data_IF_946100982413
#
_entry.id   IF_946100982413
#
_cell.length_a   1.000
_cell.length_b   1.000
_cell.length_c   1.000
_cell.angle_alpha   90.00
_cell.angle_beta   90.00
_cell.angle_gamma   90.00
#
_symmetry.space_group_name_H-M   'P 1'
#
loop_
_entity.id
_entity.type
_entity.pdbx_description
1 polymer ?
#
# COMPACT_ATOMS: atom_id res chain seq x y z
N UNK A 1 -16.71 60.70 18.62
CA UNK A 1 -15.36 61.62 18.60
C UNK A 1 -15.11 61.69 20.05
N UNK A 2 -13.84 61.21 20.60
CA UNK A 2 -13.21 61.85 21.94
C UNK A 2 -12.32 61.37 22.11
N UNK A 3 -11.15 62.40 21.73
CA UNK A 3 -9.54 62.33 21.72
C UNK A 3 -9.23 61.71 22.96
N UNK A 4 -8.59 60.82 23.38
CA UNK A 4 -7.37 61.13 24.33
C UNK A 4 -6.54 60.02 24.74
N UNK A 5 -5.46 60.42 24.55
CA UNK A 5 -4.27 59.03 24.71
C UNK A 5 -3.43 60.04 25.29
N UNK A 6 -2.68 58.98 26.82
CA UNK A 6 -1.03 59.29 26.49
C UNK A 6 -0.82 57.65 26.77
N UNK A 7 0.45 57.01 25.67
CA UNK A 7 1.74 57.15 25.94
C UNK A 7 2.35 56.50 27.04
N UNK A 8 3.28 55.59 26.71
CA UNK A 8 4.78 55.22 27.97
C UNK A 8 4.27 53.68 27.61
N UNK A 9 5.87 53.05 26.98
CA UNK A 9 6.11 51.57 27.48
C UNK A 9 6.88 51.29 26.70
N UNK A 10 8.47 51.23 26.41
CA UNK A 10 9.40 50.42 25.94
C UNK A 10 9.78 49.84 27.03
N UNK A 11 9.92 48.53 26.02
CA UNK A 11 10.61 47.16 26.99
C UNK A 11 10.61 45.91 25.49
N UNK A 12 11.39 45.31 25.10
CA UNK A 12 12.87 45.13 25.57
C UNK A 12 13.17 44.23 24.53
N UNK A 13 14.12 43.75 23.66
CA UNK A 13 14.32 42.94 22.84
C UNK A 13 14.43 41.27 23.72
N UNK A 14 14.08 40.18 22.80
CA UNK A 14 14.47 39.19 22.90
C UNK A 14 14.60 38.41 21.55
N UNK A 15 15.68 37.66 20.95
CA UNK A 15 15.79 37.55 19.92
C UNK A 15 15.48 36.05 19.76
N UNK A 16 14.27 35.16 19.26
CA UNK A 16 14.35 33.82 19.42
C UNK A 16 15.67 33.30 19.33
N UNK A 17 15.90 31.82 20.03
CA UNK A 17 16.80 30.89 19.80
C UNK A 17 16.99 30.32 18.43
N UNK A 18 17.81 30.05 17.66
CA UNK A 18 19.15 29.13 16.65
C UNK A 18 18.17 27.91 16.52
N UNK A 19 16.96 28.16 16.35
CA UNK A 19 16.83 26.23 16.16
C UNK A 19 17.92 25.72 14.94
N UNK A 20 19.19 25.08 15.98
CA UNK A 20 19.68 24.33 15.73
C UNK A 20 19.34 23.00 14.59
N UNK A 21 19.23 23.29 13.00
CA UNK A 21 18.94 21.84 12.36
C UNK A 21 19.22 20.85 13.12
N UNK A 22 18.21 19.83 13.52
CA UNK A 22 18.14 18.25 13.82
C UNK A 22 19.00 18.31 12.28
N UNK A 23 19.98 17.39 11.89
CA UNK A 23 20.21 16.92 10.23
C UNK A 23 19.48 15.57 10.14
N UNK A 24 18.54 15.98 9.45
CA UNK A 24 17.47 14.77 9.32
C UNK A 24 18.62 13.83 8.74
N UNK A 25 18.52 12.80 9.84
CA UNK A 25 19.28 11.32 8.87
C UNK A 25 18.42 11.19 7.80
N UNK A 26 19.95 10.94 6.45
CA UNK A 26 19.71 9.86 5.40
C UNK A 26 18.66 8.56 5.93
N UNK A 27 17.55 9.03 6.14
CA UNK A 27 16.27 7.77 5.75
C UNK A 27 16.45 7.79 4.48
N UNK A 28 16.49 6.46 4.09
CA UNK A 28 16.23 6.70 2.33
C UNK A 28 14.52 6.82 2.23
N UNK A 29 14.41 7.15 0.99
CA UNK A 29 12.97 7.30 0.78
C UNK A 29 11.97 6.16 0.77
N UNK A 30 10.26 5.98 1.33
CA UNK A 30 9.73 4.69 1.65
C UNK A 30 9.69 3.67 0.36
N UNK A 31 9.42 3.83 -0.40
CA UNK A 31 10.18 3.04 -1.99
C UNK A 31 11.17 1.46 -1.77
N UNK A 32 12.50 2.59 -1.02
CA UNK A 32 13.46 1.59 -0.71
C UNK A 32 13.08 0.45 0.62
N UNK A 33 12.11 1.06 1.55
CA UNK A 33 12.09 0.30 2.63
C UNK A 33 10.93 -0.82 1.91
N UNK A 34 10.03 -0.67 1.02
CA UNK A 34 9.51 -1.93 0.60
C UNK A 34 10.51 -2.93 -0.58
N UNK A 35 10.77 -1.98 -1.44
CA UNK A 35 11.82 -2.22 -2.61
C UNK A 35 12.87 -3.21 -1.80
N UNK A 36 13.38 -3.12 -0.64
CA UNK A 36 14.55 -4.00 0.34
C UNK A 36 13.71 -4.83 0.85
N UNK A 37 12.56 -4.86 1.93
CA UNK A 37 12.17 -5.81 2.33
C UNK A 37 11.25 -6.52 1.45
N UNK A 38 11.13 -6.12 0.32
CA UNK A 38 10.41 -7.18 -0.60
C UNK A 38 11.23 -7.69 -1.39
N UNK A 39 12.41 -7.19 -1.94
CA UNK A 39 13.61 -7.80 -2.76
C UNK A 39 14.54 -8.48 -1.85
N UNK A 40 14.22 -8.46 -0.50
CA UNK A 40 14.98 -9.65 0.54
C UNK A 40 14.15 -10.35 0.66
N UNK A 41 12.74 -10.61 0.42
CA UNK A 41 11.66 -11.70 1.14
C UNK A 41 11.22 -12.58 -0.28
N UNK A 42 11.64 -11.83 -1.50
CA UNK A 42 11.15 -12.52 -2.96
C UNK A 42 12.24 -13.09 -3.45
N UNK A 43 13.51 -12.69 -2.81
CA UNK A 43 15.09 -13.05 -3.56
C UNK A 43 15.66 -13.73 -2.59
N UNK A 44 14.95 -14.14 -1.31
CA UNK A 44 15.44 -15.04 -0.51
C UNK A 44 15.88 -16.45 -1.25
N UNK A 45 17.16 -16.63 -1.24
CA UNK A 45 17.72 -18.69 -1.61
C UNK A 45 17.39 -18.32 -0.47
N UNK A 46 16.66 -20.08 -1.44
CA UNK A 46 16.32 -21.43 -0.03
C UNK A 46 17.71 -21.70 0.27
N UNK A 47 18.64 -21.05 0.69
CA UNK A 47 19.92 -21.62 1.28
C UNK A 47 19.88 -22.24 3.36
N UNK A 48 19.59 -23.42 2.90
CA UNK A 48 20.37 -24.40 4.02
C UNK A 48 19.25 -24.48 5.56
N UNK A 49 18.77 -25.61 5.55
CA UNK A 49 18.98 -26.67 6.29
C UNK A 49 19.77 -26.16 7.23
N UNK A 50 18.88 -26.54 8.43
CA UNK A 50 19.26 -26.89 10.00
C UNK A 50 20.24 -26.42 10.54
N UNK A 51 20.25 -25.56 11.88
CA UNK A 51 20.20 -25.60 13.20
C UNK A 51 19.60 -25.05 13.95
N UNK A 52 19.56 -25.48 15.26
CA UNK A 52 19.44 -25.56 16.19
C UNK A 52 19.00 -24.02 16.93
N UNK A 53 18.05 -24.24 17.88
CA UNK A 53 17.98 -24.21 19.10
C UNK A 53 19.44 -23.28 19.98
N UNK A 54 18.76 -22.30 20.20
CA UNK A 54 19.34 -21.36 21.54
C UNK A 54 18.60 -20.42 22.05
N UNK A 55 17.63 -20.95 23.19
CA UNK A 55 17.07 -20.54 24.25
C UNK A 55 17.58 -19.10 25.18
N UNK A 56 17.56 -17.95 24.80
CA UNK A 56 17.67 -16.83 25.76
C UNK A 56 16.70 -15.66 26.38
N UNK A 57 16.51 -15.95 27.83
CA UNK A 57 15.02 -15.21 28.06
C UNK A 57 15.85 -14.16 29.44
N UNK A 58 15.15 -13.16 29.53
CA UNK A 58 15.42 -11.84 30.49
C UNK A 58 15.07 -10.76 29.94
N UNK A 59 13.65 -9.82 30.28
CA UNK A 59 13.10 -9.09 31.26
C UNK A 59 13.71 -7.96 31.66
N UNK A 60 12.26 -6.92 31.65
CA UNK A 60 11.95 -6.01 32.43
C UNK A 60 13.24 -4.64 32.15
N UNK A 61 12.53 -2.91 32.66
CA UNK A 61 11.53 -2.81 32.59
C UNK A 61 10.86 -1.05 32.71
N UNK A 62 10.11 -0.74 32.37
CA UNK A 62 9.33 0.48 32.24
C UNK A 62 9.75 1.81 32.00
N UNK A 63 9.27 2.90 31.43
CA UNK A 63 8.82 4.20 31.78
C UNK A 63 8.56 5.07 30.85
N UNK A 64 7.23 5.92 31.56
CA UNK A 64 6.69 6.72 30.81
C UNK A 64 6.59 8.18 29.49
N UNK A 65 5.21 8.05 29.01
CA UNK A 65 5.74 9.30 28.18
C UNK A 65 3.92 9.91 27.74
N UNK A 66 3.11 10.63 28.45
CA UNK A 66 1.98 11.08 28.38
C UNK A 66 1.78 12.63 27.47
N UNK A 67 1.32 13.00 27.08
CA UNK A 67 0.53 14.67 26.57
C UNK A 67 0.77 14.95 25.14
N UNK A 68 0.36 15.43 23.99
CA UNK A 68 -1.39 16.47 24.47
C UNK A 68 -1.07 17.73 23.00
N UNK A 69 -2.53 16.77 22.51
CA UNK A 69 -3.63 17.43 21.69
C UNK A 69 -3.06 19.14 20.96
N UNK A 70 -3.96 18.94 19.91
CA UNK A 70 -4.30 19.91 18.75
C UNK A 70 -3.92 20.86 17.87
N UNK A 71 -4.53 20.63 16.86
CA UNK A 71 -4.82 21.91 15.71
C UNK A 71 -3.31 22.60 15.21
N UNK A 72 -3.98 22.80 14.20
CA UNK A 72 -4.98 23.46 12.88
C UNK A 72 -3.95 23.55 11.62
N UNK A 73 -4.42 23.57 10.61
CA UNK A 73 -4.68 24.38 9.50
C UNK A 73 -3.26 24.68 8.47
N UNK A 74 -3.66 24.40 7.31
CA UNK A 74 -3.20 24.74 5.79
C UNK A 74 -1.71 25.42 6.11
N UNK A 75 -1.02 24.59 4.58
CA UNK A 75 -0.60 25.57 3.68
C UNK A 75 -0.31 24.89 2.40
N UNK A 76 -1.04 25.62 1.39
CA UNK A 76 -1.15 25.28 0.25
C UNK A 76 0.29 25.36 -0.53
N UNK A 77 0.82 24.33 -1.28
CA UNK A 77 1.85 24.40 -1.87
C UNK A 77 1.82 23.74 -3.67
N UNK A 78 0.94 24.11 -4.10
CA UNK A 78 1.02 24.12 -5.38
C UNK A 78 2.25 23.39 -6.28
N UNK A 79 1.92 22.27 -6.79
CA UNK A 79 2.71 21.83 -8.29
C UNK A 79 4.20 21.15 -8.28
N UNK A 80 4.16 19.76 -8.44
CA UNK A 80 5.58 19.16 -9.06
C UNK A 80 4.79 18.39 -10.37
N UNK A 81 4.29 18.66 -11.36
CA UNK A 81 4.31 17.92 -12.77
C UNK A 81 6.01 17.62 -13.21
N UNK A 82 6.12 16.17 -13.20
CA UNK A 82 7.15 16.11 -13.63
C UNK A 82 7.11 14.66 -13.63
N UNK A 83 6.96 13.32 -14.98
CA UNK A 83 7.20 13.86 -16.55
C UNK A 83 6.69 13.41 -17.41
N UNK A 84 5.88 13.22 -18.50
CA UNK A 84 5.30 13.12 -19.25
C UNK A 84 6.25 11.99 -19.86
N UNK A 85 5.47 10.89 -20.53
CA UNK A 85 6.01 10.08 -21.60
C UNK A 85 4.77 10.28 -22.23
N UNK A 86 4.51 10.89 -23.60
CA UNK A 86 3.53 10.85 -24.80
C UNK A 86 3.33 9.64 -25.36
N UNK A 87 2.71 8.42 -25.17
CA UNK A 87 2.32 7.31 -25.55
C UNK A 87 0.84 7.71 -25.10
N UNK A 88 -0.44 8.50 -26.32
CA UNK A 88 -1.35 8.82 -25.85
C UNK A 88 -2.90 8.08 -25.52
N UNK A 89 -2.50 6.85 -25.77
CA UNK A 89 -3.70 6.19 -26.33
C UNK A 89 -3.37 4.86 -24.92
N UNK A 90 -2.72 4.72 -24.34
CA UNK A 90 -1.92 3.69 -23.52
C UNK A 90 -1.76 3.92 -22.10
N UNK A 91 -3.06 3.87 -21.10
CA UNK A 91 -3.40 3.87 -19.52
C UNK A 91 -2.03 3.86 -19.00
N UNK A 92 -1.50 4.68 -18.09
CA UNK A 92 -0.42 4.16 -17.00
C UNK A 92 -0.83 3.42 -16.48
N UNK A 93 -0.22 2.58 -15.53
CA UNK A 93 0.16 1.20 -14.56
C UNK A 93 -0.86 2.14 -13.19
N UNK A 94 -0.46 2.75 -13.00
CA UNK A 94 -0.99 3.26 -11.51
C UNK A 94 -2.63 4.02 -12.03
N UNK A 95 -3.20 3.92 -13.48
CA UNK A 95 -4.84 4.89 -13.23
C UNK A 95 -5.24 3.15 -13.70
N UNK A 96 -4.84 2.26 -14.60
CA UNK A 96 -5.35 0.49 -14.49
C UNK A 96 -5.74 0.24 -13.29
N UNK A 97 -5.15 0.54 -12.10
CA UNK A 97 -5.50 -0.13 -10.98
C UNK A 97 -6.27 0.49 -10.37
N UNK A 98 -6.35 1.89 -10.36
CA UNK A 98 -7.40 2.62 -9.99
C UNK A 98 -8.72 2.50 -10.46
N UNK A 99 -8.55 2.27 -11.85
CA UNK A 99 -9.97 1.87 -12.62
C UNK A 99 -10.64 0.49 -12.13
N UNK A 100 -9.49 -0.24 -11.66
CA UNK A 100 -9.74 -1.43 -11.58
C UNK A 100 -10.38 -1.85 -9.97
N UNK A 101 -10.05 -0.97 -9.08
CA UNK A 101 -10.19 -0.86 -7.73
C UNK A 101 -11.18 -0.21 -7.64
N UNK A 102 -12.04 0.65 -8.35
CA UNK A 102 -13.26 1.34 -7.99
C UNK A 102 -14.29 0.52 -9.75
N UNK A 103 -13.90 0.10 -10.15
CA UNK A 103 -14.46 -1.10 -10.84
C UNK A 103 -15.20 -2.25 -9.97
N UNK A 104 -14.13 -2.73 -8.79
CA UNK A 104 -14.53 -3.97 -7.65
C UNK A 104 -15.31 -3.23 -6.82
N UNK A 105 -15.00 -1.86 -6.46
CA UNK A 105 -15.93 -1.36 -5.63
C UNK A 105 -17.22 -1.22 -5.62
N UNK A 106 -17.88 -0.88 -7.11
CA UNK A 106 -19.08 -0.60 -7.94
C UNK A 106 -19.65 -1.87 -7.82
N UNK A 107 -18.64 -3.02 -7.80
CA UNK A 107 -19.62 -4.25 -8.01
C UNK A 107 -19.62 -4.79 -9.48
N UNK A 108 -18.91 -4.11 -10.26
CA UNK A 108 -18.89 -4.25 -11.77
C UNK A 108 -20.32 -4.02 -13.05
N UNK A 109 -20.92 -3.02 -11.76
CA UNK A 109 -22.06 -2.67 -12.71
C UNK A 109 -22.12 -1.91 -13.98
N UNK A 110 -21.41 -1.46 -14.22
CA UNK A 110 -20.64 -0.71 -16.10
C UNK A 110 -19.81 -1.16 -16.21
N UNK A 111 -18.68 -1.80 -15.96
CA UNK A 111 -17.95 -2.54 -16.37
C UNK A 111 -17.04 -3.03 -15.70
N UNK A 112 -16.83 -4.70 -16.30
CA UNK A 112 -15.76 -5.92 -15.29
C UNK A 112 -14.24 -5.06 -15.30
N UNK A 113 -14.39 -5.68 -14.08
CA UNK A 113 -12.61 -5.42 -13.40
C UNK A 113 -11.78 -6.43 -14.13
N UNK A 114 -12.70 -7.62 -14.51
CA UNK A 114 -11.61 -8.55 -15.23
C UNK A 114 -11.12 -8.21 -16.55
N UNK A 115 -11.74 -7.01 -17.14
CA UNK A 115 -11.13 -6.49 -18.83
C UNK A 115 -9.66 -5.73 -18.15
N UNK A 116 -9.48 -5.72 -17.44
CA UNK A 116 -8.26 -4.92 -16.82
C UNK A 116 -7.36 -6.08 -16.48
N UNK A 117 -7.43 -7.48 -16.44
CA UNK A 117 -6.15 -8.24 -15.81
C UNK A 117 -5.65 -8.59 -17.14
N UNK A 118 -4.44 -9.78 -16.90
CA UNK A 118 -3.89 -10.08 -18.60
C UNK A 118 -5.06 -11.18 -18.65
N UNK A 119 -4.76 -11.50 -20.45
CA UNK A 119 -5.20 -12.34 -20.91
C UNK A 119 -5.09 -13.77 -20.30
N UNK A 120 -4.17 -14.04 -20.22
CA UNK A 120 -3.77 -15.00 -19.26
C UNK A 120 -4.49 -14.92 -17.71
N UNK A 121 -4.84 -14.53 -16.77
CA UNK A 121 -5.58 -14.13 -15.86
C UNK A 121 -7.05 -14.36 -15.83
N UNK A 122 -7.10 -13.40 -16.89
CA UNK A 122 -9.05 -13.56 -17.36
C UNK A 122 -9.09 -15.28 -17.86
N UNK A 123 -8.04 -16.50 -18.71
CA UNK A 123 -8.33 -17.35 -19.10
C UNK A 123 -8.70 -18.30 -17.83
N UNK A 124 -7.66 -18.43 -16.86
CA UNK A 124 -7.26 -18.63 -15.73
C UNK A 124 -8.84 -18.55 -14.51
N UNK A 125 -9.34 -17.46 -14.75
CA UNK A 125 -10.38 -17.11 -13.59
C UNK A 125 -11.21 -18.31 -14.33
N UNK A 126 -11.71 -17.64 -15.82
CA UNK A 126 -12.91 -18.34 -16.17
C UNK A 126 -12.72 -20.12 -16.30
N UNK A 127 -11.32 -20.69 -16.74
CA UNK A 127 -10.94 -21.69 -16.08
C UNK A 127 -11.73 -22.66 -14.89
N UNK A 128 -11.39 -22.30 -13.52
CA UNK A 128 -11.37 -22.76 -12.57
C UNK A 128 -13.06 -21.93 -12.43
N UNK A 129 -13.83 -21.12 -13.11
CA UNK A 129 -15.24 -20.73 -12.85
C UNK A 129 -15.69 -20.28 -11.75
N UNK A 130 -15.02 -19.18 -11.16
CA UNK A 130 -14.67 -18.45 -10.43
C UNK A 130 -14.45 -16.66 -10.77
N UNK A 131 -15.58 -16.14 -10.37
CA UNK A 131 -14.97 -14.44 -10.78
C UNK A 131 -13.86 -13.83 -9.42
N UNK A 132 -12.81 -13.31 -9.78
CA UNK A 132 -12.43 -12.39 -8.74
C UNK A 132 -13.09 -11.85 -7.77
N UNK A 133 -13.15 -12.55 -6.71
CA UNK A 133 -13.68 -11.65 -5.07
C UNK A 133 -12.36 -10.98 -4.32
N UNK A 134 -12.23 -9.82 -4.85
CA UNK A 134 -11.19 -9.30 -3.97
C UNK A 134 -11.74 -8.67 -2.71
N UNK A 135 -10.89 -9.00 -1.56
CA UNK A 135 -11.47 -8.43 -0.32
C UNK A 135 -11.25 -6.99 -0.44
N UNK A 136 -12.50 -6.58 -0.37
CA UNK A 136 -13.06 -5.29 -0.07
C UNK A 136 -14.25 -4.65 -0.24
N UNK A 137 -15.25 -4.14 0.82
CA UNK A 137 -16.28 -3.67 0.74
C UNK A 137 -16.93 -2.86 -0.19
N UNK A 138 -17.81 -2.65 -0.56
CA UNK A 138 -18.23 -1.25 -0.98
C UNK A 138 -17.87 0.09 -0.69
N UNK A 139 -17.51 -0.02 0.94
CA UNK A 139 -16.84 1.34 1.72
C UNK A 139 -15.39 1.16 1.30
N UNK A 140 -14.77 0.33 0.82
CA UNK A 140 -13.42 0.40 0.79
C UNK A 140 -12.94 1.76 0.03
N UNK A 141 -12.11 2.31 1.31
CA UNK A 141 -11.48 3.40 0.93
C UNK A 141 -9.82 3.18 -0.12
N UNK A 142 -9.07 3.33 -1.17
CA UNK A 142 -8.15 3.45 -1.84
C UNK A 142 -7.09 4.72 -1.85
N UNK A 143 -5.94 4.78 -2.23
CA UNK A 143 -4.72 5.55 -2.06
C UNK A 143 -3.60 4.84 -3.04
N UNK A 144 -4.19 5.57 -4.54
CA UNK A 144 -3.23 4.70 -5.45
C UNK A 144 -1.48 5.78 -5.31
N UNK A 145 -0.26 5.34 -4.91
CA UNK A 145 0.74 5.51 -5.16
C UNK A 145 1.61 5.41 -6.02
N UNK A 146 3.04 5.81 -6.46
CA UNK A 146 3.84 5.56 -7.43
C UNK A 146 3.69 4.09 -8.00
N UNK A 147 3.95 3.50 -9.07
CA UNK A 147 4.35 2.42 -9.65
C UNK A 147 6.13 2.39 -9.82
N UNK A 148 6.63 1.38 -10.07
CA UNK A 148 8.36 1.16 -9.77
C UNK A 148 8.26 -0.26 -10.77
N UNK A 149 9.43 -0.35 -11.45
CA UNK A 149 9.92 -1.52 -12.29
C UNK A 149 10.23 -2.58 -11.47
N UNK A 150 10.10 -3.78 -12.18
CA UNK A 150 10.03 -4.98 -11.43
C UNK A 150 11.60 -5.05 -11.81
N UNK A 151 12.83 -5.41 -10.88
CA UNK A 151 14.08 -5.69 -11.23
C UNK A 151 14.39 -7.06 -12.12
N UNK A 152 14.83 -6.63 -12.88
CA UNK A 152 14.96 -8.15 -13.71
C UNK A 152 13.90 -8.85 -14.78
N UNK A 153 12.90 -7.89 -14.96
CA UNK A 153 11.61 -8.20 -15.69
C UNK A 153 10.67 -6.41 -16.79
N UNK A 154 11.58 -6.84 -17.63
CA UNK A 154 11.27 -5.01 -18.19
C UNK A 154 10.01 -5.01 -18.77
N UNK A 155 8.55 -6.15 -18.30
CA UNK A 155 7.75 -6.07 -18.60
C UNK A 155 6.74 -6.21 -17.39
N UNK A 156 7.40 -6.09 -16.50
CA UNK A 156 6.43 -5.96 -15.52
C UNK A 156 6.36 -4.54 -14.46
N UNK A 157 5.91 -3.63 -13.61
CA UNK A 157 5.66 -3.23 -12.93
C UNK A 157 5.03 -3.30 -11.78
N UNK A 158 5.46 -2.70 -10.76
CA UNK A 158 4.77 -2.80 -9.10
C UNK A 158 4.27 -1.62 -9.43
N UNK A 159 2.83 -1.39 -8.72
CA UNK A 159 2.06 -0.26 -7.76
C UNK A 159 1.56 -0.05 -6.71
N UNK A 160 2.17 0.73 -5.71
CA UNK A 160 1.93 0.54 -4.80
C UNK A 160 0.94 0.97 -4.25
N UNK A 161 -0.21 0.36 -3.31
CA UNK A 161 -1.49 1.07 -2.98
C UNK A 161 -1.73 0.86 -1.45
N UNK A 162 -2.67 1.87 -0.74
CA UNK A 162 -2.98 1.59 0.59
C UNK A 162 -4.65 1.17 0.40
N UNK A 163 -5.23 0.34 1.63
CA UNK A 163 -6.50 0.29 1.16
C UNK A 163 -7.14 0.19 2.86
N UNK A 164 -8.24 1.14 2.82
CA UNK A 164 -8.79 0.60 4.08
C UNK A 164 -9.91 0.26 4.31
N UNK A 165 -10.29 -0.65 4.95
CA UNK A 165 -11.23 -1.45 5.81
C UNK A 165 -12.41 -0.70 6.28
N UNK A 166 -13.78 -0.45 6.40
CA UNK A 166 -14.08 -0.06 7.32
C UNK A 166 -14.58 -1.53 8.44
N UNK A 167 -14.21 -1.62 9.94
CA UNK A 167 -14.77 -2.54 10.04
C UNK A 167 -15.78 -2.38 11.85
N UNK A 168 -15.65 -1.10 12.31
CA UNK A 168 -16.73 -0.47 13.25
C UNK A 168 -17.22 0.60 12.87
N UNK A 169 -17.90 1.45 12.66
CA UNK A 169 -18.68 2.77 13.04
C UNK A 169 -17.70 3.69 13.30
N UNK A 170 -16.51 4.73 12.58
CA UNK A 170 -15.25 5.44 12.35
C UNK A 170 -14.31 4.39 12.58
N UNK A 171 -13.82 3.13 12.77
CA UNK A 171 -12.58 2.77 12.49
C UNK A 171 -12.57 2.07 11.24
N UNK A 172 -11.39 2.26 11.01
CA UNK A 172 -10.56 1.53 9.52
C UNK A 172 -9.08 0.84 10.10
N UNK A 173 -9.08 -0.35 9.24
CA UNK A 173 -8.18 -0.68 9.18
C UNK A 173 -6.83 -0.61 7.74
N UNK A 174 -6.16 -0.36 7.76
CA UNK A 174 -5.37 0.15 6.57
C UNK A 174 -4.63 -1.02 6.47
N UNK A 175 -4.60 -1.87 5.11
CA UNK A 175 -3.70 -2.82 4.29
C UNK A 175 -2.63 -1.72 3.24
N UNK A 176 -1.68 -2.82 3.16
CA UNK A 176 -0.69 -1.98 2.38
C UNK A 176 -0.58 -3.69 0.99
N UNK A 177 -0.78 -2.91 -0.25
CA UNK A 177 -1.14 -4.01 -1.18
C UNK A 177 -0.10 -3.33 -2.45
N UNK A 178 0.55 -4.46 -2.92
CA UNK A 178 1.27 -4.15 -4.33
C UNK A 178 0.74 -4.46 -5.44
N UNK A 179 0.55 -4.29 -6.75
CA UNK A 179 0.00 -5.05 -7.19
C UNK A 179 0.72 -4.66 -8.64
N UNK A 180 0.89 -6.08 -9.30
CA UNK A 180 2.15 -6.88 -10.21
C UNK A 180 1.17 -6.19 -11.24
N UNK A 181 1.48 -5.61 -12.60
CA UNK A 181 0.98 -5.49 -13.58
C UNK A 181 1.91 -6.08 -14.68
N UNK A 182 1.49 -6.59 -15.76
CA UNK A 182 2.42 -6.70 -17.17
C UNK A 182 2.41 -6.30 -18.26
N UNK A 183 3.11 -6.23 -18.89
CA UNK A 183 2.83 -5.42 -20.30
C UNK A 183 2.60 -5.69 -21.51
N UNK A 184 1.53 -6.10 -22.12
CA UNK A 184 0.71 -6.63 -22.72
C UNK A 184 1.15 -5.80 -24.76
N UNK A 185 0.63 -6.38 -25.60
CA UNK A 185 0.10 -5.77 -26.94
C UNK A 185 -0.92 -4.53 -26.80
N UNK A 186 -1.91 -4.72 -25.83
CA UNK A 186 -3.07 -4.00 -26.01
C UNK A 186 -2.51 -2.99 -24.43
N UNK A 187 -0.98 -2.81 -23.82
CA UNK A 187 -0.56 -1.72 -22.85
C UNK A 187 -0.47 -2.22 -21.35
N UNK A 188 -0.59 -2.31 -20.19
CA UNK A 188 -0.32 -2.99 -19.02
C UNK A 188 -1.53 -3.30 -18.94
N UNK A 189 -1.46 -4.14 -18.21
CA UNK A 189 -2.44 -5.10 -17.36
C UNK A 189 -2.20 -5.57 -16.25
N UNK A 190 -3.33 -6.21 -15.22
CA UNK A 190 -2.75 -6.90 -13.68
C UNK A 190 -2.62 -8.16 -13.81
N UNK A 191 -1.65 -9.08 -13.70
CA UNK A 191 -1.32 -10.30 -13.40
C UNK A 191 -1.16 -10.53 -11.92
N UNK A 192 -1.37 -9.71 -10.96
CA UNK A 192 -1.76 -10.39 -9.65
C UNK A 192 -1.88 -8.93 -8.51
N UNK A 193 -1.60 -9.50 -7.40
CA UNK A 193 -0.96 -8.38 -6.52
C UNK A 193 -0.57 -9.10 -5.25
N UNK A 194 0.32 -8.83 -4.13
CA UNK A 194 1.01 -8.91 -2.94
C UNK A 194 0.46 -8.03 -1.63
N UNK A 195 -0.45 -8.79 -0.95
CA UNK A 195 -0.80 -7.99 0.48
C UNK A 195 0.22 -8.39 1.68
N UNK A 196 0.69 -7.00 2.66
CA UNK A 196 0.99 -7.26 3.60
C UNK A 196 0.04 -7.92 4.55
N UNK A 197 0.12 -8.76 5.39
CA UNK A 197 -0.59 -9.68 6.48
C UNK A 197 -0.71 -9.35 7.82
N UNK A 198 0.56 -8.31 8.00
CA UNK A 198 0.81 -7.72 9.42
C UNK A 198 1.59 -8.70 10.13
N UNK A 199 1.77 -8.29 11.60
CA UNK A 199 3.39 -8.85 12.33
C UNK A 199 3.72 -10.28 12.27
N UNK A 200 5.03 -10.29 11.69
CA UNK A 200 5.41 -12.04 11.55
C UNK A 200 5.22 -12.81 10.61
N UNK A 201 3.66 -12.20 9.45
CA UNK A 201 3.44 -13.41 8.48
C UNK A 201 4.05 -12.93 7.13
N UNK A 202 4.28 -13.47 6.56
CA UNK A 202 4.70 -13.61 5.23
C UNK A 202 3.80 -12.75 4.58
N UNK A 203 3.93 -11.97 3.18
CA UNK A 203 3.12 -11.38 2.33
C UNK A 203 1.91 -12.79 2.08
N UNK A 204 1.34 -12.38 1.30
CA UNK A 204 0.36 -13.36 0.50
C UNK A 204 0.65 -12.67 -0.52
N UNK A 205 1.33 -13.73 -1.67
CA UNK A 205 1.24 -12.73 -3.34
C UNK A 205 -0.23 -13.58 -3.71
N UNK A 206 -1.23 -13.23 -4.70
CA UNK A 206 -2.07 -13.80 -5.45
C UNK A 206 -1.38 -13.72 -6.86
N UNK A 207 -1.23 -14.85 -7.62
CA UNK A 207 -0.71 -14.92 -9.25
C UNK A 207 -2.64 -15.12 -9.91
N UNK A 208 -2.97 -14.02 -10.40
CA UNK A 208 -4.21 -14.70 -11.54
C UNK A 208 -3.84 -15.28 -12.40
N UNK A 209 -2.73 -15.37 -12.60
CA UNK A 209 -1.88 -16.26 -13.97
C UNK A 209 -1.40 -17.52 -13.63
N UNK A 210 -2.02 -17.98 -12.51
CA UNK A 210 -1.88 -19.36 -11.72
C UNK A 210 -2.91 -19.87 -11.01
N UNK A 211 -3.64 -20.31 -12.12
CA UNK A 211 -5.00 -20.87 -11.03
C UNK A 211 -4.67 -22.10 -10.05
N UNK A 212 -3.79 -22.78 -10.42
CA UNK A 212 -3.51 -23.81 -9.61
C UNK A 212 -3.43 -23.53 -7.55
N UNK A 213 -2.23 -22.38 -7.83
CA UNK A 213 -2.40 -21.78 -7.29
C UNK A 213 -3.55 -20.81 -6.40
N UNK A 214 -4.75 -20.00 -6.99
CA UNK A 214 -5.79 -19.67 -6.53
C UNK A 214 -6.26 -20.65 -6.39
N UNK A 215 -6.56 -22.08 -6.87
CA UNK A 215 -7.47 -23.14 -6.23
C UNK A 215 -7.01 -23.60 -4.60
N UNK A 216 -5.78 -23.49 -4.71
CA UNK A 216 -5.03 -24.18 -3.28
C UNK A 216 -5.75 -22.98 -2.15
N UNK A 217 -5.07 -21.52 -2.70
CA UNK A 217 -5.50 -21.09 -1.66
C UNK A 217 -6.90 -20.39 -1.33
N UNK A 218 -8.05 -20.95 -2.37
CA UNK A 218 -9.27 -20.59 -1.57
C UNK A 218 -9.70 -21.74 -1.18
N UNK A 219 -9.14 -23.01 -1.11
CA UNK A 219 -9.57 -24.07 -0.20
C UNK A 219 -8.96 -24.09 0.79
N UNK A 220 -8.00 -23.67 0.96
CA UNK A 220 -7.78 -23.11 2.73
C UNK A 220 -8.31 -22.59 3.32
N UNK A 221 -8.59 -20.94 2.63
CA UNK A 221 -9.40 -19.98 3.10
C UNK A 221 -11.03 -20.47 3.14
N UNK A 222 -11.62 -21.91 2.86
CA UNK A 222 -12.40 -22.23 2.72
C UNK A 222 -12.33 -23.32 4.46
N UNK A 223 -11.30 -24.35 4.45
CA UNK A 223 -10.97 -24.83 5.56
C UNK A 223 -10.79 -24.26 6.83
N UNK A 224 -10.16 -23.08 6.96
CA UNK A 224 -10.08 -22.02 8.19
C UNK A 224 -11.49 -22.01 8.50
N UNK A 225 -12.46 -21.57 7.51
CA UNK A 225 -14.11 -21.19 8.22
C UNK A 225 -14.15 -21.99 9.23
N UNK A 226 -14.17 -23.44 8.17
CA UNK A 226 -14.78 -24.40 9.06
C UNK A 226 -13.70 -24.57 10.68
N UNK A 227 -13.07 -24.78 10.63
CA UNK A 227 -11.93 -24.56 12.22
C UNK A 227 -12.57 -23.99 13.36
N UNK A 228 -12.97 -22.86 12.28
CA UNK A 228 -13.24 -21.38 13.73
C UNK A 228 -14.73 -21.25 14.27
N UNK A 229 -15.63 -22.14 13.61
CA UNK A 229 -17.34 -22.45 13.69
C UNK A 229 -16.98 -23.53 15.01
N UNK A 230 -16.45 -24.22 15.29
CA UNK A 230 -16.30 -25.71 16.22
C UNK A 230 -15.48 -25.33 17.51
#
# INVERSE_FOLDING_TARGET
MNPNRPAGGVRGGSAPPSVSARRIGNQPPLANRFASRFAKLVFAEPLFVAKRLVLVLATTILLSGCGGDSADTSRTATIGEQASGNDSDTLAPAEIVSQFLDRVRRGGKDASANDLLTKLAQQEMTRIGRPLQFPGSPDTRFEVLQAYPVPNQEDAVWVHTFLSEPVEPGDLVRYEVVWTLRRETEGWRISGFTIDQGQDQPPMEIDFEDGNQMETKLTEALEDTDSKSR
#
